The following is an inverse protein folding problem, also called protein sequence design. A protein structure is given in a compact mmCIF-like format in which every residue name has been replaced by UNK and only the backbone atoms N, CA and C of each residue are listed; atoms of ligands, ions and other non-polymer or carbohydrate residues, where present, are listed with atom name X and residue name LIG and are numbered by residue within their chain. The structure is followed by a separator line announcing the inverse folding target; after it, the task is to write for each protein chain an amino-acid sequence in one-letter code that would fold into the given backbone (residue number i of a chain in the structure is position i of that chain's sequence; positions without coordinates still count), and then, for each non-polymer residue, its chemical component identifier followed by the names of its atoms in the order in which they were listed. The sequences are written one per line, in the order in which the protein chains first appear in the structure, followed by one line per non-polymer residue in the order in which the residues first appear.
data_IF_734040623423
#
_entry.id   IF_734040623423
#
_cell.length_a   1.000
_cell.length_b   1.000
_cell.length_c   1.000
_cell.angle_alpha   90.00
_cell.angle_beta   90.00
_cell.angle_gamma   90.00
#
_symmetry.space_group_name_H-M   'P 1'
#
loop_
_entity.id
_entity.type
_entity.pdbx_description
1 polymer ?
#
# COMPACT_ATOMS: atom_id res chain seq x y z
N UNK A 1 17.07 18.30 -31.34
CA UNK A 1 17.12 17.47 -31.37
C UNK A 1 17.62 16.83 -29.70
N UNK A 2 16.81 16.76 -28.82
CA UNK A 2 17.13 16.47 -27.34
C UNK A 2 17.94 15.24 -27.39
N UNK A 3 19.04 14.93 -27.45
CA UNK A 3 19.70 13.57 -26.67
C UNK A 3 18.98 13.28 -25.38
N UNK A 4 18.01 11.70 -25.75
CA UNK A 4 17.28 11.41 -24.82
C UNK A 4 17.82 10.55 -23.99
N UNK A 5 18.85 10.84 -22.72
CA UNK A 5 19.83 10.18 -22.05
C UNK A 5 18.69 9.23 -21.70
N UNK A 6 19.50 8.01 -22.21
CA UNK A 6 19.31 6.55 -21.74
C UNK A 6 20.01 6.22 -20.36
N UNK A 7 19.05 6.63 -19.22
CA UNK A 7 18.43 6.24 -17.96
C UNK A 7 19.47 4.66 -17.67
N UNK A 8 20.13 4.02 -17.63
CA UNK A 8 20.16 3.15 -16.83
C UNK A 8 19.96 2.35 -15.56
N UNK A 9 19.38 1.63 -15.82
CA UNK A 9 19.11 1.25 -13.92
C UNK A 9 20.63 1.05 -13.21
N UNK A 10 20.01 1.32 -12.00
CA UNK A 10 21.07 0.66 -11.06
C UNK A 10 21.30 -0.35 -10.89
N UNK A 11 20.16 -1.15 -10.35
CA UNK A 11 19.95 -2.93 -10.65
C UNK A 11 18.99 -3.21 -10.94
N UNK A 12 18.65 -4.49 -10.51
CA UNK A 12 17.14 -5.04 -11.05
C UNK A 12 16.91 -6.37 -10.24
N UNK A 13 15.98 -6.08 -9.59
CA UNK A 13 15.75 -6.35 -8.03
C UNK A 13 14.47 -7.64 -8.98
N UNK A 14 13.83 -8.29 -7.33
CA UNK A 14 12.59 -8.97 -7.28
C UNK A 14 11.95 -8.66 -6.49
N UNK A 15 10.48 -8.51 -7.29
CA UNK A 15 9.96 -7.94 -6.29
C UNK A 15 9.07 -9.23 -5.45
N UNK A 16 8.08 -9.04 -4.13
CA UNK A 16 7.60 -10.15 -3.21
C UNK A 16 6.99 -11.04 -4.26
N UNK A 17 6.22 -11.13 -5.17
CA UNK A 17 5.56 -11.92 -6.33
C UNK A 17 6.12 -12.46 -7.30
N UNK A 18 8.34 -12.17 -7.24
CA UNK A 18 9.20 -12.78 -7.94
C UNK A 18 9.11 -11.71 -9.75
N UNK A 19 8.15 -10.93 -9.39
CA UNK A 19 8.56 -10.40 -10.46
C UNK A 19 9.94 -9.38 -10.66
N UNK A 20 10.42 -9.18 -12.05
CA UNK A 20 11.69 -8.68 -11.85
C UNK A 20 11.44 -6.73 -12.32
N UNK A 21 11.90 -5.95 -11.57
CA UNK A 21 11.72 -5.10 -11.71
C UNK A 21 13.59 -4.22 -11.92
N UNK A 22 13.60 -2.87 -12.50
CA UNK A 22 14.21 -2.17 -12.77
C UNK A 22 14.56 -0.97 -12.23
N UNK A 23 15.47 -1.10 -10.88
CA UNK A 23 15.57 0.31 -10.11
C UNK A 23 16.50 1.35 -10.72
N UNK A 24 15.42 2.52 -10.82
CA UNK A 24 16.25 3.94 -11.07
C UNK A 24 16.37 4.72 -9.92
N UNK A 25 16.12 4.87 -8.66
CA UNK A 25 15.59 5.64 -7.50
C UNK A 25 16.18 5.00 -6.53
N UNK A 26 16.66 5.27 -5.67
CA UNK A 26 16.49 4.79 -4.31
C UNK A 26 16.47 5.87 -3.25
N UNK A 27 15.57 5.51 -2.17
CA UNK A 27 15.33 6.73 -1.17
C UNK A 27 15.80 5.63 -0.04
N UNK A 28 16.29 6.14 0.61
CA UNK A 28 17.04 6.01 2.45
C UNK A 28 15.63 6.93 2.88
N UNK A 29 15.24 5.94 4.19
CA UNK A 29 14.27 6.65 4.92
C UNK A 29 15.29 6.50 6.35
N UNK A 30 15.46 5.12 6.48
CA UNK A 30 16.17 4.82 8.17
C UNK A 30 17.46 4.18 7.29
N UNK A 31 18.61 3.80 9.07
CA UNK A 31 19.76 2.96 8.36
C UNK A 31 19.27 1.82 8.29
N UNK A 32 18.10 1.09 8.10
CA UNK A 32 17.45 0.10 7.65
C UNK A 32 16.31 -0.47 7.25
N UNK A 33 16.32 0.62 6.43
CA UNK A 33 15.10 0.98 5.03
C UNK A 33 15.34 1.59 3.82
N UNK A 34 15.57 1.34 2.47
CA UNK A 34 15.97 2.13 1.10
C UNK A 34 14.70 1.88 0.65
N UNK A 35 13.78 2.59 0.21
CA UNK A 35 12.58 2.41 -0.63
C UNK A 35 13.08 2.24 -2.28
N UNK A 36 12.96 1.44 -2.62
CA UNK A 36 13.70 1.67 -4.37
C UNK A 36 12.21 1.69 -5.29
N UNK A 37 12.74 2.88 -6.50
CA UNK A 37 11.73 3.08 -7.05
C UNK A 37 12.18 2.40 -8.70
N UNK A 38 10.93 2.16 -9.77
CA UNK A 38 11.53 1.78 -10.85
C UNK A 38 9.97 1.23 -12.11
N UNK A 39 10.74 0.60 -12.79
CA UNK A 39 9.63 -0.30 -13.90
C UNK A 39 9.44 -1.59 -14.09
N UNK A 40 8.94 -2.08 -14.02
CA UNK A 40 8.78 -3.31 -14.70
C UNK A 40 10.11 -3.93 -15.69
N UNK A 41 10.54 -4.85 -15.43
CA UNK A 41 11.88 -5.32 -16.47
C UNK A 41 10.76 -5.64 -17.66
N UNK A 42 11.74 -5.33 -18.93
CA UNK A 42 11.55 -5.22 -20.12
C UNK A 42 10.32 -4.12 -20.57
N UNK A 43 9.61 -3.51 -19.37
CA UNK A 43 8.40 -2.85 -19.92
C UNK A 43 8.97 -1.50 -20.53
N UNK A 44 8.28 -0.46 -21.31
CA UNK A 44 8.60 0.18 -22.12
C UNK A 44 8.27 1.47 -20.58
N UNK A 45 9.27 2.46 -20.33
CA UNK A 45 9.44 3.59 -19.86
C UNK A 45 8.55 4.48 -19.81
N UNK A 46 7.30 4.00 -19.31
CA UNK A 46 6.05 5.66 -19.44
C UNK A 46 5.44 5.57 -18.39
N UNK A 47 5.27 6.84 -17.78
CA UNK A 47 4.87 7.43 -16.56
C UNK A 47 5.77 7.62 -15.20
N UNK A 48 5.50 7.58 -14.38
CA UNK A 48 6.21 7.37 -13.16
C UNK A 48 6.53 6.35 -12.91
N UNK A 49 7.90 6.18 -12.24
CA UNK A 49 8.00 5.36 -10.97
C UNK A 49 7.44 4.72 -10.02
N UNK A 50 6.95 3.31 -10.45
CA UNK A 50 6.71 2.69 -9.00
C UNK A 50 7.65 2.37 -8.08
N UNK A 51 6.69 2.55 -6.87
CA UNK A 51 7.44 1.82 -5.68
C UNK A 51 7.67 0.20 -5.74
N UNK A 52 8.80 -0.52 -5.69
CA UNK A 52 8.75 -1.99 -6.07
C UNK A 52 9.20 -2.11 -4.43
N UNK A 53 7.92 -3.42 -4.17
CA UNK A 53 7.76 -3.83 -2.88
C UNK A 53 8.78 -5.11 -2.75
N UNK A 54 10.19 -5.50 -2.29
CA UNK A 54 10.38 -6.51 -2.14
C UNK A 54 9.99 -7.31 -0.66
N UNK A 55 10.40 -8.46 -0.82
CA UNK A 55 9.72 -9.36 -0.09
C UNK A 55 9.97 -8.84 1.46
N UNK A 56 11.72 -8.34 1.76
CA UNK A 56 11.85 -8.11 2.87
C UNK A 56 11.18 -6.50 3.69
N UNK A 57 10.26 -5.38 2.39
CA UNK A 57 9.46 -4.82 2.19
C UNK A 57 7.65 -4.80 2.51
N UNK A 58 7.92 -5.99 2.00
CA UNK A 58 5.97 -7.21 2.37
C UNK A 58 5.99 -7.48 3.36
N UNK A 59 7.11 -7.96 3.79
CA UNK A 59 7.16 -9.07 5.33
C UNK A 59 6.79 -7.50 6.34
N UNK A 60 8.00 -6.46 6.22
CA UNK A 60 7.78 -5.68 7.06
C UNK A 60 6.57 -4.49 7.14
N UNK A 61 5.85 -4.48 6.20
CA UNK A 61 4.77 -3.57 5.84
C UNK A 61 3.36 -4.57 6.81
N UNK A 62 3.68 -5.92 7.36
CA UNK A 62 2.56 -6.68 7.99
C UNK A 62 2.09 -6.09 8.91
N UNK A 63 3.60 -5.48 9.71
CA UNK A 63 3.76 -5.23 11.61
C UNK A 63 2.83 -3.96 11.46
N UNK A 64 3.28 -2.92 10.64
CA UNK A 64 2.71 -1.11 10.13
C UNK A 64 1.55 -1.08 9.70
N UNK A 65 0.68 -0.21 10.90
CA UNK A 65 -0.81 0.55 10.37
C UNK A 65 -0.22 1.28 9.15
N UNK A 66 -1.84 1.47 8.26
CA UNK A 66 -2.16 2.18 7.15
C UNK A 66 -1.36 3.60 7.75
N UNK A 67 -1.57 4.16 8.48
CA UNK A 67 -0.85 5.21 9.09
C UNK A 67 0.40 5.63 9.06
N UNK A 68 1.36 4.74 9.55
CA UNK A 68 2.87 4.09 9.91
C UNK A 68 3.44 4.15 8.48
N UNK A 69 2.75 3.79 7.86
CA UNK A 69 3.16 3.75 6.38
C UNK A 69 3.38 4.82 5.51
N UNK A 70 2.28 6.25 5.92
CA UNK A 70 2.55 7.03 5.47
C UNK A 70 2.97 8.24 6.10
N UNK A 71 3.42 8.01 7.21
CA UNK A 71 3.91 8.44 7.88
C UNK A 71 5.41 8.52 8.31
N UNK A 72 5.84 7.44 8.36
CA UNK A 72 7.42 6.75 8.59
C UNK A 72 8.18 6.55 7.24
N UNK A 73 6.85 5.98 6.30
CA UNK A 73 7.62 5.76 4.94
C UNK A 73 7.61 7.30 3.54
N UNK A 74 6.82 7.96 4.55
CA UNK A 74 6.29 8.78 3.10
C UNK A 74 6.32 8.49 1.79
N UNK A 75 5.11 6.82 1.90
CA UNK A 75 4.31 6.48 0.73
C UNK A 75 3.33 7.69 0.94
N UNK A 76 2.33 7.60 -0.09
CA UNK A 76 1.34 8.40 -0.99
C UNK A 76 -0.10 7.35 -0.25
N UNK A 77 -0.89 8.05 0.42
CA UNK A 77 -2.31 7.28 1.16
C UNK A 77 -2.81 6.07 0.06
N UNK A 78 -2.28 6.56 -1.53
CA UNK A 78 -2.83 5.57 -2.26
C UNK A 78 -2.28 4.68 -2.71
N UNK A 79 -0.78 4.58 -2.56
CA UNK A 79 0.33 3.75 -2.25
C UNK A 79 -0.25 2.55 -1.17
N UNK A 80 0.06 3.68 0.09
CA UNK A 80 -0.09 2.47 1.20
C UNK A 80 -1.21 1.94 1.42
N UNK A 81 -2.42 2.23 0.27
CA UNK A 81 -3.72 1.71 -0.03
C UNK A 81 -4.16 0.53 -0.56
N UNK A 82 -2.90 0.26 -2.02
CA UNK A 82 -2.67 -0.83 -2.79
C UNK A 82 -2.09 -1.68 -2.43
N UNK A 83 -1.16 -1.31 -1.41
CA UNK A 83 -0.12 -2.32 -0.71
C UNK A 83 -1.03 -3.17 0.42
N UNK A 84 -1.41 -2.33 1.21
CA UNK A 84 -2.36 -3.32 2.39
C UNK A 84 -3.19 -4.04 1.23
N UNK A 85 -3.69 -3.47 0.31
CA UNK A 85 -4.82 -4.79 -0.64
C UNK A 85 -4.31 -5.96 -1.52
N UNK A 86 -3.18 -5.39 -1.71
CA UNK A 86 -1.74 -6.63 -2.45
C UNK A 86 -1.72 -7.91 -1.81
N UNK A 87 -1.48 -7.69 -0.46
CA UNK A 87 -0.87 -8.23 0.72
C UNK A 87 -2.05 -8.78 1.67
N UNK A 88 -3.23 -8.48 0.96
CA UNK A 88 -4.63 -8.99 1.94
C UNK A 88 -4.18 -8.45 3.13
N UNK A 89 -3.69 -7.24 3.40
CA UNK A 89 -3.63 -6.80 4.97
C UNK A 89 -4.61 -5.62 5.91
N UNK A 90 -5.77 -5.77 4.79
CA UNK A 90 -7.22 -4.70 4.89
C UNK A 90 -7.77 -5.23 5.85
N UNK A 91 -8.32 -4.81 6.36
CA UNK A 91 -9.00 -5.55 8.11
C UNK A 91 -10.48 -5.76 6.76
N UNK A 92 -11.21 -7.29 7.21
CA UNK A 92 -12.37 -7.22 6.68
C UNK A 92 -13.50 -6.48 7.71
N UNK A 93 -13.72 -5.17 5.76
CA UNK A 93 -14.17 -3.98 7.04
C UNK A 93 -15.84 -5.02 6.82
N UNK A 94 -16.32 -4.94 7.97
CA UNK A 94 -18.26 -5.58 7.97
C UNK A 94 -18.54 -3.88 7.34
N UNK A 95 -19.14 -3.90 6.60
CA UNK A 95 -20.27 -2.72 5.66
C UNK A 95 -21.27 -2.84 6.54
N UNK A 96 -21.56 -2.07 7.03
CA UNK A 96 -22.70 -2.17 8.02
C UNK A 96 -24.15 -2.57 7.07
N UNK A 97 -24.60 -3.22 7.46
CA UNK A 97 -25.81 -3.55 6.39
C UNK A 97 -27.16 -2.37 7.13
N UNK A 98 -27.11 -1.77 5.95
CA UNK A 98 -27.55 -0.34 6.35
C UNK A 98 -29.30 -1.19 6.02
N UNK A 99 -29.81 -2.21 5.16
CA UNK A 99 -31.24 -2.39 5.00
C UNK A 99 -31.54 -3.60 6.38
N UNK A 100 -30.38 -4.04 7.27
CA UNK A 100 -31.22 -4.69 8.15
C UNK A 100 -31.52 -3.37 9.19
N UNK A 101 -30.17 -2.65 9.29
CA UNK A 101 -30.42 -1.47 10.52
C UNK A 101 -31.51 -0.38 10.41
N UNK A 102 -32.06 -0.35 9.00
CA UNK A 102 -33.16 0.47 8.94
C UNK A 102 -34.74 -0.60 9.25
N UNK A 103 -34.47 -1.34 8.94
CA UNK A 103 -35.59 -2.74 9.65
C UNK A 103 -35.69 -2.58 10.77
N UNK A 104 -34.46 -2.63 11.74
CA UNK A 104 -34.31 -2.51 12.98
C UNK A 104 -34.35 -1.37 14.03
N UNK A 105 -34.38 -0.47 13.03
CA UNK A 105 -34.19 0.93 14.34
C UNK A 105 -35.00 0.93 15.30
N UNK A 106 -36.41 0.40 15.27
CA UNK A 106 -36.82 0.49 16.68
C UNK A 106 -36.38 -0.24 17.80
N UNK A 107 -35.97 -1.84 17.35
CA UNK A 107 -35.15 -2.18 18.35
C UNK A 107 -33.98 -1.93 18.67
N UNK A 108 -33.05 -0.98 17.85
CA UNK A 108 -31.92 -0.31 18.35
C UNK A 108 -32.31 0.09 19.23
N UNK A 109 -32.90 1.62 19.00
CA UNK A 109 -33.79 2.24 19.85
C UNK A 109 -34.18 2.33 21.56
N UNK A 110 -35.10 1.75 20.76
CA UNK A 110 -35.88 0.92 22.38
C UNK A 110 -34.32 0.02 23.55
N UNK A 111 -33.88 -0.90 22.86
CA UNK A 111 -32.60 -1.85 23.48
C UNK A 111 -31.29 -0.55 24.08
N UNK A 112 -31.49 0.59 23.59
CA UNK A 112 -30.58 1.24 24.69
C UNK A 112 -31.37 2.44 25.50
N UNK A 113 -32.65 2.28 25.54
CA UNK A 113 -33.21 2.67 26.83
C UNK A 113 -33.43 1.78 27.93
N UNK A 114 -33.47 0.81 27.87
CA UNK A 114 -33.36 -0.14 29.23
C UNK A 114 -32.02 -0.31 29.36
N UNK A 115 -30.83 0.08 29.19
CA UNK A 115 -29.70 -0.18 29.77
C UNK A 115 -29.60 1.68 30.20
N UNK A 116 -30.65 2.34 30.38
CA UNK A 116 -30.64 3.71 31.37
C UNK A 116 -31.50 3.55 32.15
N UNK A 117 -31.91 2.49 32.72
CA UNK A 117 -33.36 2.29 34.00
C UNK A 117 -32.04 1.25 35.08
#
# INVERSE_FOLDING_TARGET
MARKYILYPIQTIKDWQGEDWDVHEERKISDKITLQYGWLYGSPRQGSKSLIVSSELAEAFKYYSWREMINEFGISSSTASKIRRELNLSKITHRRDRDWIIQHQNEILYSSFLMLL
#
